data_IF_168311166743
#
_entry.id   IF_168311166743
#
_cell.length_a   1.000
_cell.length_b   1.000
_cell.length_c   1.000
_cell.angle_alpha   90.00
_cell.angle_beta   90.00
_cell.angle_gamma   90.00
#
_symmetry.space_group_name_H-M   'P 1'
#
loop_
_entity.id
_entity.type
_entity.pdbx_description
1 polymer ?
#
# COMPACT_ATOMS: atom_id res chain seq x y z
N UNK A 1 -18.14 -56.92 -8.08
CA UNK A 1 -18.39 -55.61 -8.65
C UNK A 1 -18.14 -54.44 -7.58
N UNK A 2 -17.08 -53.71 -8.20
CA UNK A 2 -16.71 -52.73 -7.24
C UNK A 2 -16.93 -51.64 -7.83
N UNK A 3 -18.07 -50.28 -6.88
CA UNK A 3 -18.45 -48.48 -7.40
C UNK A 3 -17.21 -48.27 -7.81
N UNK A 4 -17.05 -47.20 -8.90
CA UNK A 4 -16.27 -46.37 -9.40
C UNK A 4 -16.12 -45.35 -8.88
N UNK A 5 -15.93 -44.70 -7.59
CA UNK A 5 -16.00 -43.54 -7.41
C UNK A 5 -14.92 -42.32 -7.75
N UNK A 6 -15.54 -41.55 -9.00
CA UNK A 6 -14.81 -40.88 -9.62
C UNK A 6 -14.94 -39.57 -8.80
N UNK A 7 -13.74 -39.17 -8.49
CA UNK A 7 -13.71 -37.74 -7.80
C UNK A 7 -13.84 -36.66 -8.88
N UNK A 8 -15.12 -36.17 -8.85
CA UNK A 8 -14.68 -34.85 -9.66
C UNK A 8 -13.93 -34.15 -9.19
N UNK A 9 -12.84 -33.76 -9.97
CA UNK A 9 -11.57 -32.64 -9.78
C UNK A 9 -11.92 -31.45 -9.24
N UNK A 10 -11.99 -30.58 -8.75
CA UNK A 10 -12.85 -29.04 -8.89
C UNK A 10 -12.06 -28.69 -9.95
N UNK A 11 -12.84 -28.10 -11.02
CA UNK A 11 -13.25 -27.14 -12.23
C UNK A 11 -12.76 -25.89 -12.06
N UNK A 12 -11.37 -25.68 -12.78
CA UNK A 12 -10.87 -24.44 -12.68
C UNK A 12 -11.85 -23.21 -12.86
N UNK A 13 -11.98 -22.48 -11.86
CA UNK A 13 -12.28 -20.98 -12.41
C UNK A 13 -11.96 -19.94 -13.25
N UNK A 14 -12.51 -19.55 -14.04
CA UNK A 14 -11.23 -18.61 -15.73
C UNK A 14 -10.95 -17.69 -14.14
N UNK A 15 -9.33 -17.44 -14.31
CA UNK A 15 -9.15 -16.68 -14.01
C UNK A 15 -9.89 -14.63 -13.71
N UNK A 16 -10.17 -14.13 -12.63
CA UNK A 16 -10.24 -13.07 -13.22
C UNK A 16 -9.94 -12.20 -13.25
N UNK A 17 -10.17 -11.35 -14.99
CA UNK A 17 -9.52 -10.30 -15.33
C UNK A 17 -9.14 -9.66 -14.22
N UNK A 18 -7.61 -8.84 -14.04
CA UNK A 18 -7.12 -7.60 -12.90
C UNK A 18 -7.21 -6.67 -13.30
N UNK A 19 -6.94 -5.69 -12.44
CA UNK A 19 -7.57 -4.48 -12.58
C UNK A 19 -7.20 -3.46 -14.10
N UNK A 20 -8.05 -2.69 -14.45
CA UNK A 20 -7.50 -1.86 -15.68
C UNK A 20 -6.26 -1.04 -15.25
N UNK A 21 -5.75 -0.94 -16.60
CA UNK A 21 -4.84 0.57 -16.56
C UNK A 21 -5.60 1.31 -16.27
N UNK A 22 -6.12 1.99 -17.20
CA UNK A 22 -7.38 2.94 -16.76
C UNK A 22 -8.85 2.80 -17.37
N UNK A 23 -9.56 3.96 -17.81
CA UNK A 23 -11.00 3.45 -18.16
C UNK A 23 -10.89 4.53 -19.13
N UNK A 24 -9.47 5.24 -20.04
CA UNK A 24 -9.61 5.74 -21.13
C UNK A 24 -9.85 7.68 -20.79
N UNK A 25 -9.51 7.57 -19.42
CA UNK A 25 -9.45 9.10 -19.28
C UNK A 25 -8.55 9.65 -17.95
N UNK A 26 -7.34 9.17 -17.72
CA UNK A 26 -6.39 9.00 -16.75
C UNK A 26 -6.52 9.92 -16.00
N UNK A 27 -6.31 11.12 -17.01
CA UNK A 27 -6.24 12.75 -16.15
C UNK A 27 -8.07 12.81 -15.33
N UNK A 28 -9.04 12.75 -16.08
CA UNK A 28 -10.53 12.61 -14.83
C UNK A 28 -10.75 11.75 -14.22
N UNK A 29 -9.94 10.17 -14.43
CA UNK A 29 -9.52 9.67 -13.21
C UNK A 29 -8.96 9.75 -11.92
N UNK A 30 -7.55 10.46 -11.97
CA UNK A 30 -7.26 11.41 -11.56
C UNK A 30 -8.03 12.43 -10.29
N UNK A 31 -8.73 13.28 -11.37
CA UNK A 31 -9.37 14.34 -10.74
C UNK A 31 -10.49 13.64 -9.50
N UNK A 32 -10.79 12.63 -9.85
CA UNK A 32 -11.90 12.11 -9.58
C UNK A 32 -11.30 11.95 -8.00
N UNK A 33 -9.99 11.17 -8.29
CA UNK A 33 -9.54 10.72 -6.59
C UNK A 33 -9.23 12.31 -5.76
N UNK A 34 -9.05 13.31 -6.64
CA UNK A 34 -8.48 14.74 -5.88
C UNK A 34 -9.90 15.70 -4.97
N UNK A 35 -10.60 15.29 -6.14
CA UNK A 35 -12.03 16.67 -5.85
C UNK A 35 -13.27 15.82 -6.07
N UNK A 36 -13.39 14.42 -6.12
CA UNK A 36 -14.75 13.78 -5.95
C UNK A 36 -14.69 12.26 -5.40
N UNK A 37 -14.77 11.37 -5.73
CA UNK A 37 -14.72 9.94 -5.60
C UNK A 37 -14.27 9.25 -6.65
N UNK A 38 -13.48 8.50 -6.63
CA UNK A 38 -13.25 7.67 -7.54
C UNK A 38 -13.33 5.67 -7.24
N UNK A 39 -13.70 4.76 -7.60
CA UNK A 39 -13.93 3.23 -7.42
C UNK A 39 -13.11 2.42 -8.40
N UNK A 40 -12.24 1.46 -7.70
CA UNK A 40 -11.08 1.19 -8.18
C UNK A 40 -10.97 -0.26 -7.45
N UNK A 41 -10.73 -1.67 -8.40
CA UNK A 41 -10.39 -2.69 -7.72
C UNK A 41 -9.11 -2.92 -7.73
N UNK A 42 -9.27 -3.39 -6.33
CA UNK A 42 -7.92 -4.05 -5.29
C UNK A 42 -7.90 -5.25 -5.49
N UNK A 43 -8.23 -6.15 -6.16
CA UNK A 43 -7.99 -7.70 -7.02
C UNK A 43 -6.42 -8.27 -6.80
N UNK A 44 -5.78 -7.66 -6.80
CA UNK A 44 -3.80 -7.73 -6.94
C UNK A 44 -3.53 -7.31 -5.50
N UNK A 45 -4.14 -6.91 -4.33
CA UNK A 45 -4.12 -7.00 -2.83
C UNK A 45 -4.57 -8.50 -2.76
N UNK A 46 -3.49 -9.14 -2.02
CA UNK A 46 -3.92 -10.58 -1.37
C UNK A 46 -3.98 -10.41 0.12
N UNK A 47 -4.65 -11.31 0.49
CA UNK A 47 -4.80 -11.73 2.27
C UNK A 47 -4.94 -12.87 2.26
N UNK A 48 -4.15 -12.56 3.55
CA UNK A 48 -3.66 -13.83 4.63
C UNK A 48 -4.27 -13.89 5.96
N UNK A 49 -4.36 -14.90 6.29
CA UNK A 49 -5.51 -15.23 7.36
C UNK A 49 -4.01 -16.20 8.20
N UNK A 50 -3.78 -15.13 9.82
CA UNK A 50 -3.44 -16.47 10.86
C UNK A 50 -4.13 -16.64 11.64
N UNK A 51 -4.50 -18.11 12.52
CA UNK A 51 -4.82 -18.53 13.35
C UNK A 51 -4.22 -19.37 14.08
N UNK A 52 -4.99 -19.36 15.58
CA UNK A 52 -3.82 -19.84 16.05
C UNK A 52 -3.85 -19.36 17.54
N UNK A 53 -2.93 -19.87 18.94
CA UNK A 53 -3.28 -19.27 20.12
C UNK A 53 -1.60 -18.20 19.92
N UNK A 54 -0.90 -18.64 19.01
CA UNK A 54 0.20 -17.85 19.20
C UNK A 54 0.35 -16.64 18.25
N UNK A 55 -0.49 -17.02 17.17
CA UNK A 55 -0.50 -15.96 16.08
C UNK A 55 -0.21 -14.22 16.04
N UNK A 56 -0.72 -13.57 17.09
CA UNK A 56 -0.77 -12.28 17.96
C UNK A 56 0.72 -12.00 18.12
N UNK A 57 1.37 -12.71 19.29
CA UNK A 57 2.85 -12.92 19.78
C UNK A 57 3.87 -13.18 18.29
N UNK A 58 3.71 -14.30 17.55
CA UNK A 58 4.78 -14.88 16.26
C UNK A 58 4.96 -13.53 15.27
N UNK A 59 3.66 -13.30 14.73
CA UNK A 59 3.36 -11.81 13.95
C UNK A 59 4.24 -10.74 14.45
N UNK A 60 4.13 -10.50 15.97
CA UNK A 60 4.66 -9.34 16.41
C UNK A 60 6.49 -10.13 16.41
N UNK A 61 6.71 -10.30 16.57
CA UNK A 61 8.19 -11.25 16.38
C UNK A 61 8.47 -11.05 14.90
N UNK A 62 7.97 -10.81 13.71
CA UNK A 62 8.25 -11.01 12.25
C UNK A 62 8.38 -9.51 12.14
N UNK A 63 7.33 -8.63 12.56
CA UNK A 63 6.76 -7.44 11.32
C UNK A 63 7.97 -6.30 12.28
N UNK A 64 7.97 -5.21 11.75
CA UNK A 64 8.44 -3.91 12.57
C UNK A 64 7.71 -2.70 13.14
N UNK A 65 6.37 -3.59 13.01
CA UNK A 65 5.14 -2.48 13.77
C UNK A 65 4.50 -3.44 14.85
N UNK A 66 3.98 -2.78 15.76
CA UNK A 66 3.21 -3.30 17.22
C UNK A 66 1.82 -4.14 16.73
N UNK A 67 2.13 -4.75 16.69
CA UNK A 67 0.91 -6.18 16.57
C UNK A 67 0.46 -6.49 18.20
N UNK A 68 0.99 -6.80 19.01
CA UNK A 68 0.38 -7.38 20.22
C UNK A 68 -0.37 -6.47 20.68
N UNK A 69 -0.23 -5.07 20.88
CA UNK A 69 -0.99 -4.45 21.42
C UNK A 69 -2.35 -3.26 20.70
N UNK A 70 -2.38 -4.28 19.36
CA UNK A 70 -3.32 -4.29 18.22
C UNK A 70 -4.58 -4.30 18.73
N UNK A 71 -5.88 -3.51 19.00
CA UNK A 71 -7.10 -3.94 19.61
C UNK A 71 -7.91 -4.20 18.31
N UNK A 72 -8.79 -5.54 18.24
CA UNK A 72 -9.73 -5.64 17.44
C UNK A 72 -10.14 -4.78 16.48
N UNK A 73 -10.96 -4.94 15.19
CA UNK A 73 -10.94 -3.31 14.49
C UNK A 73 -9.74 -2.45 14.33
N UNK A 74 -8.82 -2.92 14.46
CA UNK A 74 -7.66 -2.19 14.28
C UNK A 74 -6.29 -2.65 13.49
N UNK A 75 -6.17 -2.17 12.20
CA UNK A 75 -5.02 -2.54 11.26
C UNK A 75 -3.86 -1.67 11.56
N UNK A 76 -2.07 -1.91 11.43
CA UNK A 76 -1.27 -1.50 11.15
C UNK A 76 -0.67 -1.68 9.89
N UNK A 77 0.24 -0.85 9.12
CA UNK A 77 0.97 -1.19 8.35
C UNK A 77 2.83 -1.25 8.80
N UNK A 78 3.67 -1.71 8.31
CA UNK A 78 4.59 -2.99 8.72
C UNK A 78 5.34 -3.05 7.88
N UNK A 79 6.63 -3.30 7.71
CA UNK A 79 7.68 -4.26 7.32
C UNK A 79 7.83 -5.47 7.84
N UNK A 80 8.41 -6.59 6.34
CA UNK A 80 9.02 -7.92 7.11
C UNK A 80 10.37 -7.67 6.78
N UNK A 81 11.15 -7.69 7.87
CA UNK A 81 13.22 -7.81 7.46
C UNK A 81 13.27 -9.37 7.63
N UNK A 82 14.72 -9.44 6.73
CA UNK A 82 15.98 -10.08 7.04
C UNK A 82 16.40 -9.46 8.48
N UNK A 83 17.35 -10.61 8.29
CA UNK A 83 18.05 -10.46 9.99
C UNK A 83 19.16 -9.35 9.68
N UNK A 84 19.66 -9.28 8.68
CA UNK A 84 20.30 -8.11 8.26
C UNK A 84 19.56 -6.66 8.25
N UNK A 85 18.56 -6.56 8.52
CA UNK A 85 17.51 -5.30 8.62
C UNK A 85 16.49 -4.62 7.40
N UNK A 86 17.03 -5.21 6.41
CA UNK A 86 16.74 -5.58 4.95
C UNK A 86 15.42 -5.55 4.22
N UNK A 87 14.68 -4.80 4.18
CA UNK A 87 13.18 -5.36 4.35
C UNK A 87 12.71 -6.06 2.96
N UNK A 88 12.31 -7.64 3.67
CA UNK A 88 12.00 -8.10 2.10
C UNK A 88 10.17 -8.36 1.54
N UNK A 89 9.35 -7.69 2.43
CA UNK A 89 8.22 -6.94 1.79
C UNK A 89 7.59 -5.90 2.99
N UNK A 90 6.24 -5.29 2.26
CA UNK A 90 5.72 -4.14 3.20
C UNK A 90 4.04 -5.05 3.26
N UNK A 91 3.45 -4.94 4.81
CA UNK A 91 2.55 -5.28 4.80
C UNK A 91 1.46 -4.67 5.75
N UNK A 92 -0.29 -4.58 5.68
CA UNK A 92 -1.05 -3.96 6.59
C UNK A 92 -1.52 -5.21 7.29
N UNK A 93 -1.63 -5.55 8.77
CA UNK A 93 -1.82 -6.36 9.56
C UNK A 93 -3.45 -6.18 10.19
N UNK A 94 -4.00 -6.46 10.19
CA UNK A 94 -5.42 -6.46 10.81
C UNK A 94 -6.16 -7.13 11.73
N UNK A 95 -6.35 -6.86 13.41
CA UNK A 95 -6.41 -8.02 14.22
C UNK A 95 -8.08 -7.44 14.10
N UNK A 96 -8.32 -9.50 14.14
CA UNK A 96 -10.24 -9.59 13.63
C UNK A 96 -10.56 -10.32 15.14
N UNK A 97 -10.03 -10.01 16.37
CA UNK A 97 -10.17 -10.90 17.40
C UNK A 97 -9.89 -12.53 16.95
N UNK A 98 -10.53 -12.99 16.68
CA UNK A 98 -9.79 -14.71 16.34
C UNK A 98 -8.81 -14.57 15.65
N UNK A 99 -8.48 -14.27 14.55
CA UNK A 99 -7.65 -13.93 13.48
C UNK A 99 -7.06 -12.51 13.02
N UNK A 100 -5.70 -12.78 12.22
CA UNK A 100 -5.04 -11.37 12.31
C UNK A 100 -5.08 -11.62 10.53
N UNK A 101 -5.36 -10.82 9.45
CA UNK A 101 -5.75 -10.68 8.72
C UNK A 101 -4.65 -9.84 8.64
N UNK A 102 -3.28 -10.62 7.27
CA UNK A 102 -2.16 -9.78 6.53
C UNK A 102 -2.86 -9.37 5.19
N UNK A 103 -2.70 -7.76 5.25
CA UNK A 103 -2.71 -7.61 3.48
C UNK A 103 -1.97 -7.08 2.88
N UNK A 104 -1.35 -7.64 1.63
CA UNK A 104 -0.53 -6.93 0.83
C UNK A 104 0.12 -6.78 -0.32
N UNK A 105 0.65 -6.70 -1.37
CA UNK A 105 0.61 -7.10 -3.16
C UNK A 105 0.99 -8.56 -2.77
N UNK A 106 0.00 -8.78 -4.22
CA UNK A 106 -0.01 -10.18 -4.24
C UNK A 106 1.56 -10.72 -5.29
N UNK A 107 2.37 -9.49 -5.58
CA UNK A 107 3.66 -9.58 -5.85
C UNK A 107 4.43 -10.16 -4.95
N UNK A 108 4.26 -9.89 -3.71
CA UNK A 108 4.88 -10.50 -2.17
C UNK A 108 4.66 -11.66 -1.95
N UNK A 109 3.40 -12.40 -2.07
CA UNK A 109 2.80 -13.54 -1.59
C UNK A 109 3.11 -14.49 -1.30
N UNK A 110 4.01 -14.98 -2.29
CA UNK A 110 5.08 -16.42 -2.00
C UNK A 110 6.79 -16.20 -1.45
N UNK A 111 6.67 -14.72 -1.47
CA UNK A 111 7.89 -14.51 -0.27
C UNK A 111 7.46 -14.45 1.13
N UNK A 112 6.81 -13.57 1.50
CA UNK A 112 5.82 -13.49 2.58
C UNK A 112 5.37 -14.64 3.13
N UNK A 113 5.17 -15.51 2.21
CA UNK A 113 4.23 -17.02 2.90
C UNK A 113 5.97 -18.13 3.60
N UNK A 114 6.37 -18.17 1.99
CA UNK A 114 8.15 -18.44 2.60
C UNK A 114 8.93 -18.77 3.51
N UNK A 115 9.00 -16.87 3.70
CA UNK A 115 9.39 -16.17 5.09
C UNK A 115 8.35 -16.45 6.38
N UNK A 116 7.27 -16.84 6.12
CA UNK A 116 6.13 -17.45 7.36
C UNK A 116 6.34 -18.73 7.72
N UNK A 117 6.74 -19.51 6.52
CA UNK A 117 6.61 -21.18 6.79
C UNK A 117 8.23 -21.04 7.35
N UNK A 118 8.99 -20.58 7.14
CA UNK A 118 10.28 -21.17 7.68
C UNK A 118 10.29 -20.92 9.37
N UNK A 119 9.73 -19.50 9.29
CA UNK A 119 9.94 -19.08 10.64
C UNK A 119 8.80 -19.21 12.15
N UNK A 120 7.89 -20.50 11.23
CA UNK A 120 6.85 -21.09 12.16
C UNK A 120 7.56 -22.64 12.45
N UNK A 121 7.82 -22.89 13.68
CA UNK A 121 9.16 -24.37 14.07
C UNK A 121 7.91 -24.62 14.89
N UNK A 122 7.67 -24.32 15.89
CA UNK A 122 6.80 -25.04 17.40
C UNK A 122 5.40 -24.07 17.86
N UNK A 123 4.99 -22.78 17.28
CA UNK A 123 4.38 -21.93 17.31
C UNK A 123 2.84 -22.50 17.05
N UNK A 124 1.78 -22.15 17.54
CA UNK A 124 0.41 -22.77 17.11
C UNK A 124 0.09 -21.18 16.06
N UNK A 125 0.86 -21.46 14.75
CA UNK A 125 0.05 -20.77 14.27
C UNK A 125 -0.30 -21.21 12.88
N UNK A 126 -1.28 -21.16 12.22
CA UNK A 126 -1.98 -21.48 10.93
C UNK A 126 -1.91 -20.27 9.77
N UNK A 127 -1.26 -20.85 8.72
CA UNK A 127 -1.43 -19.66 7.46
C UNK A 127 -2.23 -20.17 6.36
N UNK A 128 -3.25 -19.55 6.39
CA UNK A 128 -4.02 -19.47 4.96
C UNK A 128 -4.16 -18.16 3.58
N UNK A 129 -3.35 -18.69 2.65
CA UNK A 129 -4.33 -17.32 1.76
C UNK A 129 -5.78 -17.65 1.61
N UNK A 130 -6.15 -16.10 1.33
CA UNK A 130 -7.60 -16.24 1.17
C UNK A 130 -7.66 -15.83 -0.13
N UNK A 131 -6.88 -15.35 -1.36
CA UNK A 131 -7.43 -14.85 -2.47
C UNK A 131 -8.17 -15.07 -3.18
N UNK A 132 -9.19 -16.39 -2.85
CA UNK A 132 -9.71 -16.96 -3.98
C UNK A 132 -11.47 -16.81 -3.11
N UNK A 133 -11.42 -16.06 -1.87
CA UNK A 133 -12.31 -16.27 -1.20
C UNK A 133 -12.22 -14.48 -0.18
N UNK A 134 -11.43 -14.06 -0.52
CA UNK A 134 -11.28 -12.52 0.07
C UNK A 134 -10.68 -11.28 -0.97
N UNK A 135 -11.62 -10.36 -1.47
CA UNK A 135 -11.12 -9.44 -2.41
C UNK A 135 -11.15 -7.93 -1.75
N UNK A 136 -10.78 -7.31 -2.49
CA UNK A 136 -11.27 -5.81 -2.14
C UNK A 136 -11.38 -4.71 -3.43
N UNK A 137 -13.17 -4.02 -2.94
CA UNK A 137 -12.99 -2.47 -3.94
C UNK A 137 -12.14 -1.42 -3.37
N UNK A 138 -11.81 -0.91 -3.06
CA UNK A 138 -11.25 0.72 -3.13
C UNK A 138 -12.55 1.60 -3.26
N UNK A 139 -12.67 2.89 -2.70
CA UNK A 139 -13.25 3.99 -3.11
C UNK A 139 -12.42 4.85 -2.29
N UNK A 140 -11.81 6.47 -2.96
CA UNK A 140 -11.14 7.25 -2.55
C UNK A 140 -11.55 8.75 -3.08
N UNK A 141 -11.01 9.64 -2.40
CA UNK A 141 -11.16 11.01 -2.57
C UNK A 141 -12.27 11.90 -1.38
N UNK A 142 -12.65 13.21 -1.59
CA UNK A 142 -13.23 13.89 -0.47
C UNK A 142 -14.18 13.33 -0.81
N UNK A 143 -15.25 13.20 -1.70
CA UNK A 143 -16.60 12.80 -1.56
C UNK A 143 -16.62 10.91 -1.37
N UNK A 144 -15.71 10.23 -1.05
CA UNK A 144 -15.76 8.88 -0.74
C UNK A 144 -16.78 8.49 0.03
N UNK A 145 -17.09 9.25 1.69
CA UNK A 145 -17.81 8.79 2.34
C UNK A 145 -18.97 9.30 1.99
N UNK A 146 -19.42 10.01 1.73
CA UNK A 146 -20.44 10.88 0.95
C UNK A 146 -21.50 9.75 -0.31
N UNK A 147 -20.33 9.17 -0.51
CA UNK A 147 -20.97 8.04 -2.18
C UNK A 147 -20.53 6.58 -1.56
N UNK A 148 -20.50 6.45 -0.24
CA UNK A 148 -20.50 5.47 0.22
C UNK A 148 -21.70 5.26 0.83
N UNK A 149 -22.42 6.68 1.18
CA UNK A 149 -24.06 6.60 2.38
C UNK A 149 -24.68 6.84 1.12
N UNK A 150 -24.79 7.71 -0.12
CA UNK A 150 -25.41 7.70 -0.92
C UNK A 150 -26.04 5.93 -1.53
N UNK A 151 -24.69 4.62 -1.71
CA UNK A 151 -24.90 3.84 -2.10
C UNK A 151 -25.30 2.68 -1.16
N UNK A 152 -25.50 3.07 0.10
CA UNK A 152 -26.44 2.50 1.39
C UNK A 152 -25.62 2.06 2.21
N UNK A 153 -24.54 1.65 2.35
CA UNK A 153 -23.07 1.21 3.22
C UNK A 153 -23.43 2.66 4.28
N UNK A 154 -23.57 2.00 5.05
CA UNK A 154 -23.21 2.39 6.86
C UNK A 154 -21.86 2.75 6.76
N UNK A 155 -21.11 4.00 7.39
CA UNK A 155 -19.83 4.68 7.32
C UNK A 155 -19.75 5.02 8.53
N UNK A 156 -19.34 4.47 9.54
CA UNK A 156 -19.10 5.26 11.04
C UNK A 156 -18.06 5.84 10.66
N UNK A 157 -17.50 6.84 12.00
CA UNK A 157 -16.68 7.38 12.13
C UNK A 157 -15.44 6.66 12.56
N UNK A 158 -14.47 6.01 11.18
CA UNK A 158 -13.50 5.53 11.50
C UNK A 158 -12.23 6.04 11.19
N UNK A 159 -11.15 6.06 12.19
CA UNK A 159 -9.94 6.76 12.02
C UNK A 159 -9.06 5.40 11.08
N UNK A 160 -7.65 6.36 10.68
CA UNK A 160 -7.15 5.28 9.60
C UNK A 160 -6.38 4.10 10.20
N UNK A 161 -6.81 2.99 9.02
CA UNK A 161 -6.86 1.56 9.31
C UNK A 161 -7.54 1.09 10.50
N UNK A 162 -8.57 1.59 11.39
CA UNK A 162 -9.69 0.80 11.82
C UNK A 162 -10.58 0.30 10.57
N UNK A 163 -11.06 -1.03 11.25
CA UNK A 163 -12.46 -1.10 10.49
C UNK A 163 -13.45 -1.53 10.74
N UNK A 164 -14.63 -2.12 10.47
CA UNK A 164 -15.99 -2.49 11.24
C UNK A 164 -16.46 -3.62 10.04
N UNK A 165 -16.72 -4.85 10.17
CA UNK A 165 -18.16 -5.73 9.47
C UNK A 165 -19.16 -5.01 9.25
N UNK A 166 -19.95 -5.23 8.29
CA UNK A 166 -20.81 -4.74 7.73
C UNK A 166 -21.68 -5.15 6.67
N UNK A 167 -23.17 -5.08 6.43
CA UNK A 167 -23.78 -6.15 5.44
C UNK A 167 -24.35 -4.76 4.76
N UNK A 168 -24.15 -5.14 3.21
CA UNK A 168 -24.89 -4.39 2.41
C UNK A 168 -26.19 -5.49 1.40
N UNK A 169 -27.16 -5.08 1.33
CA UNK A 169 -28.26 -5.47 0.85
C UNK A 169 -27.76 -7.16 0.98
N UNK A 170 -27.37 -8.11 1.07
CA UNK A 170 -26.95 -9.55 1.43
C UNK A 170 -25.29 -9.80 1.53
N UNK A 171 -24.70 -8.85 0.84
CA UNK A 171 -22.98 -8.92 1.08
C UNK A 171 -22.55 -8.32 2.57
N UNK A 172 -22.09 -9.39 2.71
CA UNK A 172 -21.29 -9.47 3.91
C UNK A 172 -19.59 -8.87 3.26
N UNK A 173 -19.18 -7.65 4.01
CA UNK A 173 -17.84 -7.03 3.68
C UNK A 173 -17.94 -6.60 5.20
N UNK A 174 -16.36 -6.30 5.20
CA UNK A 174 -15.28 -5.38 5.44
C UNK A 174 -15.18 -3.88 5.60
N UNK A 175 -15.47 -2.69 5.92
CA UNK A 175 -15.58 -1.99 5.64
C UNK A 175 -14.22 -1.24 6.46
N UNK A 176 -12.99 -0.89 5.53
CA UNK A 176 -11.72 -0.45 5.96
C UNK A 176 -11.27 1.12 5.99
N UNK A 177 -11.20 1.89 6.63
CA UNK A 177 -10.57 3.33 6.14
C UNK A 177 -9.31 3.09 5.89
N UNK A 178 -8.61 3.53 4.84
CA UNK A 178 -7.61 3.97 4.11
C UNK A 178 -7.11 4.70 5.19
N UNK A 179 -5.24 4.65 4.89
CA UNK A 179 -4.43 5.59 5.21
C UNK A 179 -3.90 6.57 4.60
N UNK A 180 -3.90 6.52 3.40
CA UNK A 180 -3.43 7.82 2.61
C UNK A 180 -3.35 9.04 3.35
N UNK A 181 -2.31 9.78 3.20
CA UNK A 181 -2.28 10.96 3.68
C UNK A 181 -3.07 12.27 3.78
N UNK A 182 -3.58 12.21 2.24
CA UNK A 182 -4.03 13.55 1.57
C UNK A 182 -5.09 13.13 1.31
N UNK A 183 -6.23 12.20 0.81
CA UNK A 183 -7.19 12.13 0.08
C UNK A 183 -8.26 10.81 1.55
N UNK A 184 -9.66 10.88 1.48
CA UNK A 184 -10.38 10.21 2.27
C UNK A 184 -10.22 9.02 1.35
N UNK A 185 -9.87 7.90 2.13
CA UNK A 185 -10.15 6.47 1.11
C UNK A 185 -10.86 5.45 1.88
N UNK A 186 -11.49 4.35 1.55
CA UNK A 186 -11.96 3.22 2.06
C UNK A 186 -11.85 1.79 1.16
N UNK A 187 -11.75 0.64 1.65
CA UNK A 187 -11.27 -0.49 1.35
C UNK A 187 -12.95 -1.21 1.59
N UNK A 188 -13.31 -1.76 1.28
CA UNK A 188 -14.39 -3.05 1.44
C UNK A 188 -13.50 -4.26 0.97
N UNK A 189 -13.59 -5.06 1.86
CA UNK A 189 -12.92 -6.56 1.48
C UNK A 189 -14.36 -7.27 1.87
N UNK A 190 -14.61 -8.48 0.38
CA UNK A 190 -15.54 -8.67 0.48
C UNK A 190 -15.25 -10.19 -0.37
N UNK A 191 -16.16 -10.95 -0.87
CA UNK A 191 -16.27 -12.43 -1.65
C UNK A 191 -16.00 -11.78 -3.20
N UNK A 192 -14.69 -12.00 -4.31
CA UNK A 192 -14.61 -12.00 -5.26
C UNK A 192 -15.88 -12.02 -5.76
N UNK A 193 -17.21 -12.72 -6.08
CA UNK A 193 -18.29 -13.16 -6.79
C UNK A 193 -19.08 -11.42 -6.63
N UNK A 194 -18.84 -10.38 -5.48
CA UNK A 194 -19.32 -9.18 -4.90
C UNK A 194 -18.82 -8.07 -5.26
N UNK A 195 -17.86 -8.23 -6.02
CA UNK A 195 -17.17 -7.35 -6.65
C UNK A 195 -17.46 -6.01 -7.82
N UNK A 196 -18.05 -6.80 -8.65
CA UNK A 196 -18.68 -6.11 -9.68
C UNK A 196 -20.20 -5.46 -9.23
N UNK A 197 -21.10 -5.84 -8.55
CA UNK A 197 -22.11 -5.44 -8.40
C UNK A 197 -21.73 -3.94 -6.99
N UNK A 198 -21.12 -4.29 -6.47
CA UNK A 198 -20.55 -3.06 -5.58
C UNK A 198 -20.16 -2.11 -6.23
N UNK A 199 -18.68 -2.38 -6.90
CA UNK A 199 -18.51 -1.10 -7.92
C UNK A 199 -19.59 -0.58 -8.67
N UNK A 200 -20.29 -1.32 -9.60
CA UNK A 200 -21.43 -0.25 -10.00
C UNK A 200 -22.27 0.31 -9.35
N UNK A 201 -22.80 -0.31 -8.01
CA UNK A 201 -23.60 0.15 -7.12
C UNK A 201 -22.83 1.46 -6.84
N UNK A 202 -21.55 1.93 -6.59
CA UNK A 202 -20.45 3.33 -6.05
C UNK A 202 -20.83 4.55 -7.50
N UNK A 203 -20.73 3.45 -8.80
CA UNK A 203 -20.20 4.31 -10.14
C UNK A 203 -21.67 4.81 -10.00
N UNK A 204 -22.95 3.87 -10.24
CA UNK A 204 -24.52 4.80 -9.99
C UNK A 204 -24.92 5.76 -9.07
N UNK A 205 -24.05 6.00 -8.41
CA UNK A 205 -24.12 7.21 -6.70
C UNK A 205 -23.30 8.13 -7.27
N UNK A 206 -22.21 8.04 -8.39
CA UNK A 206 -21.29 9.12 -8.73
C UNK A 206 -20.34 8.78 -8.69
N UNK A 207 -19.70 7.78 -8.24
CA UNK A 207 -18.23 7.09 -8.43
C UNK A 207 -17.52 7.30 -9.31
N UNK A 208 -16.52 7.64 -10.01
CA UNK A 208 -16.06 7.37 -11.25
C UNK A 208 -14.92 6.16 -11.07
N UNK A 209 -15.07 5.08 -12.13
CA UNK A 209 -14.32 4.44 -12.40
C UNK A 209 -12.51 4.96 -12.40
N UNK A 210 -12.23 3.82 -11.71
CA UNK A 210 -10.29 4.68 -11.80
C UNK A 210 -9.35 3.10 -11.89
N UNK A 211 -8.57 3.35 -12.94
CA UNK A 211 -7.32 2.72 -12.81
C UNK A 211 -6.20 2.43 -12.43
N UNK A 212 -5.36 1.42 -12.54
CA UNK A 212 -3.98 1.42 -11.74
C UNK A 212 -3.20 2.24 -12.12
N UNK A 213 -3.05 3.30 -13.44
CA UNK A 213 -2.37 4.49 -13.79
C UNK A 213 -3.21 5.79 -12.87
N UNK A 214 -4.13 5.82 -12.93
CA UNK A 214 -4.77 7.38 -11.96
C UNK A 214 -3.88 7.38 -10.38
N UNK A 215 -4.62 5.55 -9.65
CA UNK A 215 -3.80 5.54 -8.63
C UNK A 215 -2.35 5.73 -8.37
N UNK A 216 -1.46 5.45 -9.59
CA UNK A 216 -0.10 5.61 -9.60
C UNK A 216 -0.04 7.04 -9.75
N UNK A 217 -0.55 8.00 -10.26
CA UNK A 217 -0.32 9.39 -10.21
C UNK A 217 -0.74 9.58 -8.47
N UNK A 218 -1.70 9.31 -7.63
CA UNK A 218 -2.53 9.75 -6.33
C UNK A 218 -1.21 9.13 -5.28
N UNK A 219 -1.07 8.16 -5.51
CA UNK A 219 0.79 7.53 -4.75
C UNK A 219 1.81 8.59 -4.63
N UNK A 220 2.16 8.64 -5.87
CA UNK A 220 3.54 9.65 -6.28
C UNK A 220 2.95 11.15 -5.77
N UNK A 221 1.85 11.65 -5.72
CA UNK A 221 1.34 12.96 -4.80
C UNK A 221 1.51 12.51 -3.67
N UNK A 222 1.13 11.60 -2.82
CA UNK A 222 1.01 11.91 -1.83
C UNK A 222 1.94 11.10 -1.05
N UNK A 223 3.22 10.84 -2.06
CA UNK A 223 4.61 10.76 -1.51
C UNK A 223 4.73 9.06 -0.89
N UNK A 224 3.65 8.47 -1.37
CA UNK A 224 3.65 7.55 -0.91
C UNK A 224 4.48 6.20 -1.97
N UNK A 225 5.68 5.31 -1.12
CA UNK A 225 6.64 4.79 -1.97
C UNK A 225 5.70 3.08 -1.81
N UNK A 226 5.93 2.60 -3.27
CA UNK A 226 5.37 1.17 -3.81
C UNK A 226 6.90 0.13 -3.62
N UNK A 227 6.78 -0.87 -3.06
CA UNK A 227 7.47 -1.88 -2.77
C UNK A 227 7.35 -2.84 -4.42
N UNK A 228 9.07 -2.75 -4.45
CA UNK A 228 8.65 -3.41 -5.84
C UNK A 228 9.11 -2.33 -7.03
N UNK A 229 9.29 -1.19 -6.97
CA UNK A 229 9.13 -0.06 -7.70
C UNK A 229 10.03 1.39 -6.98
N UNK A 230 9.85 1.70 -5.98
CA UNK A 230 10.52 2.70 -4.97
C UNK A 230 11.31 1.91 -3.48
N UNK A 231 10.60 0.68 -3.29
CA UNK A 231 11.05 -0.13 -1.88
C UNK A 231 11.82 -1.26 -2.49
N UNK A 232 12.90 -1.92 -2.73
CA UNK A 232 13.43 -3.15 -2.51
C UNK A 232 14.39 -3.72 -1.41
N UNK A 233 14.52 -5.11 -1.49
CA UNK A 233 15.25 -5.98 -0.64
C UNK A 233 16.90 -5.35 -0.08
N UNK A 234 17.07 -4.56 -1.04
CA UNK A 234 18.72 -3.63 -0.70
C UNK A 234 18.24 -2.71 0.30
N UNK A 235 16.93 -1.64 0.77
CA UNK A 235 16.64 -0.55 1.32
C UNK A 235 16.42 -1.19 2.76
N UNK A 236 16.61 -0.05 3.33
CA UNK A 236 16.28 0.30 5.15
C UNK A 236 15.28 0.50 5.45
N UNK A 237 14.44 0.49 6.46
CA UNK A 237 12.87 0.95 6.65
C UNK A 237 13.79 2.53 7.11
N UNK A 238 14.45 2.75 7.06
CA UNK A 238 14.75 4.19 7.62
C UNK A 238 15.25 5.17 6.72
N UNK A 239 15.60 3.93 5.38
CA UNK A 239 15.74 5.22 4.38
C UNK A 239 14.39 5.34 3.44
N UNK A 240 13.54 4.56 3.92
CA UNK A 240 12.39 4.94 3.20
C UNK A 240 11.34 5.85 3.78
N UNK A 241 11.09 6.40 4.60
CA UNK A 241 10.86 7.30 5.81
C UNK A 241 9.39 7.00 5.48
N UNK A 242 9.49 5.55 5.85
CA UNK A 242 7.87 5.87 6.12
C UNK A 242 7.77 5.00 7.47
N UNK A 243 7.86 6.52 8.29
CA UNK A 243 8.04 6.17 9.98
C UNK A 243 7.23 5.30 10.53
N UNK A 244 5.52 5.61 10.05
CA UNK A 244 4.51 4.60 10.44
C UNK A 244 4.49 3.37 10.03
N UNK A 245 5.48 2.77 10.13
CA UNK A 245 5.51 1.20 9.66
C UNK A 245 6.56 0.93 10.76
N UNK A 246 7.25 1.57 11.30
CA UNK A 246 8.28 1.47 12.59
C UNK A 246 7.45 1.69 13.84
N UNK A 247 7.76 0.86 14.96
CA UNK A 247 7.80 0.79 15.96
C UNK A 247 8.44 0.51 17.30
N UNK A 248 9.10 1.84 17.86
CA UNK A 248 10.13 1.56 18.51
C UNK A 248 10.50 1.14 20.43
N UNK A 249 8.80 0.89 20.41
CA UNK A 249 8.28 0.66 21.91
C UNK A 249 8.26 -0.88 21.88
N UNK A 250 8.04 -1.18 21.01
CA UNK A 250 7.47 -2.78 21.03
C UNK A 250 8.64 -3.88 21.27
N UNK A 251 8.54 -5.33 21.51
CA UNK A 251 9.64 -6.00 21.50
C UNK A 251 9.92 -6.86 20.66
N UNK A 252 11.14 -7.35 20.67
CA UNK A 252 12.03 -8.42 19.66
C UNK A 252 11.23 -8.59 18.45
N UNK A 253 12.28 -8.36 17.28
CA UNK A 253 11.69 -8.82 15.72
C UNK A 253 12.80 -9.07 15.10
N UNK A 254 12.53 -9.61 13.57
CA UNK A 254 13.25 -10.06 12.82
C UNK A 254 14.46 -8.50 12.62
N UNK A 255 15.66 -8.76 12.44
CA UNK A 255 16.69 -7.63 12.02
C UNK A 255 15.99 -6.40 13.01
N UNK A 256 15.81 -6.08 14.01
CA UNK A 256 15.84 -4.97 15.28
C UNK A 256 16.71 -4.43 15.50
N UNK A 257 17.70 -5.47 15.73
CA UNK A 257 19.43 -5.44 15.78
C UNK A 257 19.67 -3.97 15.08
N UNK A 258 19.66 -4.05 13.63
CA UNK A 258 20.08 -3.43 12.84
C UNK A 258 19.39 -1.61 12.76
N UNK A 259 17.92 -2.00 12.87
CA UNK A 259 17.22 -0.18 12.87
C UNK A 259 17.33 0.05 14.62
N UNK A 260 17.36 -0.54 15.57
CA UNK A 260 17.96 0.33 16.84
C UNK A 260 19.40 0.19 16.46
N UNK A 261 20.12 -0.13 15.84
CA UNK A 261 21.73 0.84 15.56
C UNK A 261 21.76 1.70 15.00
N UNK A 262 21.21 1.75 13.93
CA UNK A 262 21.14 2.89 12.94
C UNK A 262 20.32 4.15 13.81
N UNK A 263 19.36 3.73 14.83
CA UNK A 263 18.43 4.82 15.19
C UNK A 263 19.35 5.54 16.36
N UNK A 264 19.96 5.10 17.14
CA UNK A 264 21.01 4.81 18.53
C UNK A 264 21.92 5.80 18.27
N UNK A 265 22.63 5.22 17.10
CA UNK A 265 24.54 5.40 16.61
C UNK A 265 24.46 5.61 15.24
N UNK A 266 23.58 5.71 14.49
CA UNK A 266 23.61 5.66 13.06
C UNK A 266 22.95 6.85 12.37
N UNK A 267 23.10 7.06 10.96
CA UNK A 267 22.23 7.61 10.23
C UNK A 267 22.38 6.98 8.70
N UNK A 268 21.39 6.74 8.47
CA UNK A 268 21.12 6.42 6.92
C UNK A 268 22.13 7.44 5.84
N UNK A 269 22.85 6.62 5.03
CA UNK A 269 23.04 7.20 3.91
C UNK A 269 22.68 8.30 2.70
N UNK A 270 21.16 7.77 2.67
CA UNK A 270 20.20 8.10 1.90
C UNK A 270 18.58 8.34 2.11
N UNK A 271 17.64 9.32 2.02
CA UNK A 271 16.42 8.70 2.17
C UNK A 271 15.58 9.31 1.11
N UNK A 272 14.18 8.72 1.08
CA UNK A 272 13.23 8.67 0.35
C UNK A 272 12.70 10.35 0.10
N UNK A 273 12.63 10.60 -1.07
CA UNK A 273 12.12 12.29 -1.13
C UNK A 273 11.58 12.36 -2.06
N UNK A 274 10.49 13.67 -2.50
CA UNK A 274 10.19 14.09 -3.70
C UNK A 274 11.18 15.07 -4.33
N UNK A 275 10.78 15.45 -5.59
CA UNK A 275 11.03 16.00 -6.57
C UNK A 275 10.34 16.73 -7.67
N UNK A 276 10.54 18.48 -7.52
CA UNK A 276 9.81 18.94 -8.32
C UNK A 276 10.97 19.04 -10.03
N UNK A 277 10.10 18.85 -10.89
CA UNK A 277 10.79 18.46 -12.29
C UNK A 277 10.31 19.98 -13.13
N UNK A 278 11.72 20.36 -13.50
CA UNK A 278 11.38 21.57 -14.72
C UNK A 278 11.94 20.95 -15.90
N UNK A 279 11.20 20.86 -16.92
CA UNK A 279 11.59 20.95 -18.40
C UNK A 279 11.09 19.42 -18.64
N UNK A 280 11.71 18.41 -18.54
CA UNK A 280 11.36 17.24 -19.25
C UNK A 280 11.12 16.32 -18.33
N UNK A 281 10.20 15.14 -17.94
CA UNK A 281 10.35 14.40 -17.28
C UNK A 281 11.34 13.37 -17.25
N UNK A 282 12.34 12.88 -15.89
CA UNK A 282 13.34 12.01 -16.17
C UNK A 282 12.74 10.34 -15.46
N UNK A 283 13.17 9.84 -16.91
CA UNK A 283 13.07 8.68 -17.20
C UNK A 283 13.25 7.85 -15.27
N UNK A 284 12.66 6.52 -14.93
CA UNK A 284 12.96 5.84 -13.57
C UNK A 284 14.41 5.25 -14.09
N UNK A 285 15.03 5.10 -12.92
CA UNK A 285 16.35 5.13 -12.84
C UNK A 285 17.15 6.30 -13.82
N UNK A 286 16.91 7.33 -14.09
CA UNK A 286 18.06 8.29 -14.03
C UNK A 286 18.16 8.61 -12.52
N UNK A 287 19.91 9.52 -12.96
CA UNK A 287 20.58 9.62 -11.83
C UNK A 287 20.61 11.24 -11.22
N UNK A 288 20.26 11.27 -10.24
CA UNK A 288 20.26 12.41 -9.55
C UNK A 288 21.65 13.09 -9.37
N UNK A 289 21.77 13.94 -9.53
CA UNK A 289 23.39 14.93 -9.51
C UNK A 289 23.27 16.54 -8.59
N UNK A 290 24.58 16.50 -8.10
CA UNK A 290 24.35 18.20 -7.40
C UNK A 290 25.95 17.79 -7.99
N UNK A 291 26.81 19.67 -8.29
CA UNK A 291 27.59 19.97 -8.95
C UNK A 291 28.30 18.48 -9.81
N UNK A 292 27.33 18.16 -10.33
CA UNK A 292 27.86 17.06 -11.35
C UNK A 292 28.51 15.30 -10.80
N UNK A 293 28.01 15.12 -9.59
CA UNK A 293 28.51 13.87 -8.76
C UNK A 293 27.11 13.45 -8.45
N UNK A 294 27.08 12.04 -8.53
CA UNK A 294 25.52 11.36 -8.34
C UNK A 294 25.79 11.04 -6.91
N UNK A 295 24.38 11.91 -6.83
CA UNK A 295 23.72 11.88 -5.31
C UNK A 295 22.28 11.06 -5.14
N UNK A 296 22.11 10.05 -5.65
CA UNK A 296 20.66 10.19 -6.08
C UNK A 296 19.84 9.14 -7.30
N UNK A 297 18.98 8.60 -6.97
CA UNK A 297 18.55 7.70 -8.15
C UNK A 297 16.67 8.11 -8.15
N UNK A 298 15.89 8.47 -9.02
CA UNK A 298 14.76 8.38 -9.87
C UNK A 298 14.39 7.12 -9.47
N UNK A 299 12.94 7.16 -8.54
CA UNK A 299 12.39 5.52 -8.49
C UNK A 299 11.08 5.88 -9.32
N UNK A 300 10.24 6.76 -9.38
CA UNK A 300 9.41 6.83 -9.60
C UNK A 300 8.89 8.65 -10.49
N UNK A 301 8.54 8.90 -12.18
CA UNK A 301 8.03 10.10 -12.23
C UNK A 301 6.90 9.73 -12.80
N UNK A 302 6.35 11.30 -12.93
CA UNK A 302 4.76 11.45 -13.92
C UNK A 302 5.09 12.97 -13.75
N UNK A 303 3.75 13.38 -14.75
CA UNK A 303 3.31 14.37 -15.10
C UNK A 303 1.82 14.25 -14.28
N UNK A 304 1.27 15.10 -13.27
CA UNK A 304 0.28 15.11 -13.16
C UNK A 304 -0.54 16.12 -13.17
N UNK A 305 -1.79 16.11 -14.10
CA UNK A 305 -2.30 17.57 -14.27
C UNK A 305 -3.23 18.34 -13.40
N UNK A 306 -2.63 19.45 -12.80
CA UNK A 306 -3.69 20.60 -11.88
C UNK A 306 -4.16 21.20 -12.99
N UNK A 307 -4.93 22.47 -11.98
CA UNK A 307 -5.54 23.70 -12.24
C UNK A 307 -4.08 25.03 -12.97
N UNK A 308 -4.44 24.88 -13.77
CA UNK A 308 -3.36 25.55 -15.14
C UNK A 308 -2.27 25.52 -16.04
N UNK A 309 -2.17 23.48 -15.76
CA UNK A 309 -1.51 22.72 -16.71
C UNK A 309 -0.93 21.99 -16.33
N UNK A 310 0.27 21.18 -16.12
CA UNK A 310 0.79 19.98 -16.06
C UNK A 310 2.29 20.51 -14.78
N UNK A 311 2.25 19.47 -13.73
CA UNK A 311 3.55 19.39 -12.61
C UNK A 311 4.37 18.01 -12.66
N UNK A 312 5.28 18.10 -12.98
CA UNK A 312 6.36 17.31 -13.31
C UNK A 312 6.80 16.63 -11.70
N UNK A 313 6.81 15.62 -11.08
CA UNK A 313 6.85 15.12 -9.91
C UNK A 313 7.50 14.19 -10.47
N UNK A 314 8.68 13.63 -9.33
CA UNK A 314 9.24 12.58 -9.12
C UNK A 314 9.58 12.07 -7.83
N UNK A 315 9.92 10.90 -7.49
CA UNK A 315 10.00 10.32 -6.19
C UNK A 315 11.55 9.86 -6.27
N UNK A 316 12.39 9.18 -5.42
CA UNK A 316 13.54 8.57 -5.41
C UNK A 316 14.61 8.48 -4.28
N UNK A 317 15.55 8.63 -4.39
CA UNK A 317 16.94 8.33 -3.24
C UNK A 317 17.56 9.25 -3.33
N UNK A 318 17.97 10.02 -1.98
CA UNK A 318 19.29 10.98 -2.25
C UNK A 318 19.79 10.67 -1.56
N UNK A 319 21.19 10.98 -1.44
CA UNK A 319 22.53 11.23 -0.16
C UNK A 319 21.74 12.53 0.99
N UNK A 320 21.81 12.04 2.60
CA UNK A 320 20.89 12.55 3.10
C UNK A 320 21.74 14.37 3.16
N UNK A 321 22.98 14.53 2.61
CA UNK A 321 23.27 15.57 2.84
C UNK A 321 22.65 16.46 1.56
N UNK A 322 21.99 15.89 0.65
CA UNK A 322 21.85 16.23 -0.84
C UNK A 322 20.54 16.89 -0.41
N UNK A 323 19.67 15.99 0.50
CA UNK A 323 18.08 16.12 0.66
C UNK A 323 17.43 17.42 1.14
N UNK A 324 17.67 18.28 1.39
CA UNK A 324 17.45 19.71 1.72
C UNK A 324 16.19 20.13 0.98
N UNK A 325 15.23 20.26 1.30
CA UNK A 325 13.57 21.03 0.72
C UNK A 325 14.62 22.41 0.44
N UNK A 326 13.84 22.10 -0.95
CA UNK A 326 14.50 24.19 -1.94
C UNK A 326 15.62 23.80 -2.48
N UNK A 327 16.55 22.45 -2.24
CA UNK A 327 17.97 22.36 -3.04
C UNK A 327 17.87 22.24 -3.90
N UNK A 328 18.27 22.83 -5.05
CA UNK A 328 18.66 22.40 -6.99
C UNK A 328 20.01 21.16 -6.84
N UNK A 329 18.86 20.18 -7.70
CA UNK A 329 19.61 19.66 -8.17
C UNK A 329 19.48 18.89 -9.46
N UNK A 330 19.61 18.47 -10.80
CA UNK A 330 19.76 17.67 -12.12
C UNK A 330 19.40 16.58 -11.67
N UNK A 331 18.04 15.96 -12.52
CA UNK A 331 17.66 14.72 -12.59
C UNK A 331 17.91 14.13 -13.60
N UNK A 332 18.20 13.58 -14.28
CA UNK A 332 18.30 12.84 -15.82
C UNK A 332 18.05 14.25 -17.32
N UNK A 333 19.10 14.74 -16.96
CA UNK A 333 19.46 15.69 -17.59
C UNK A 333 18.78 17.41 -16.83
N UNK A 334 17.67 16.91 -16.43
CA UNK A 334 16.72 18.20 -16.28
C UNK A 334 16.89 18.84 -14.57
N UNK A 335 16.62 20.37 -14.45
CA UNK A 335 16.49 21.22 -13.59
C UNK A 335 15.13 20.68 -12.61
N UNK A 336 15.86 20.32 -11.20
CA UNK A 336 14.79 19.96 -10.41
C UNK A 336 15.71 20.38 -8.91
N UNK A 337 14.25 20.35 -7.89
CA UNK A 337 14.42 20.81 -6.72
C UNK A 337 13.89 19.88 -5.87
N UNK A 338 14.32 19.22 -4.61
CA UNK A 338 14.05 18.48 -3.04
C UNK A 338 12.87 18.95 -3.08
N UNK A 339 11.51 18.23 -3.14
CA UNK A 339 10.55 18.84 -2.04
C UNK A 339 10.31 17.86 -0.96
N UNK A 340 9.57 18.43 -0.77
CA UNK A 340 8.65 17.66 0.98
C UNK A 340 7.58 16.58 0.49
N UNK A 341 7.60 15.72 1.29
CA UNK A 341 6.42 14.54 0.75
C UNK A 341 5.66 14.96 1.55
N UNK A 342 3.97 14.80 2.17
CA UNK A 342 3.54 14.48 0.36
C UNK A 342 3.33 16.27 -0.10
N UNK A 343 3.46 16.28 -1.63
CA UNK A 343 3.07 17.37 -2.46
C UNK A 343 1.67 18.07 -2.50
N UNK A 344 1.76 19.05 -0.69
CA UNK A 344 0.60 19.24 -0.15
C UNK A 344 -0.61 20.07 -1.53
N UNK A 345 0.60 20.95 -2.53
CA UNK A 345 -0.02 22.20 -3.13
C UNK A 345 -1.00 20.73 -4.16
N UNK A 346 -0.95 19.84 -4.42
CA UNK A 346 -1.55 18.74 -5.43
C UNK A 346 -2.72 18.58 -4.84
N UNK A 347 -3.19 19.08 -3.95
CA UNK A 347 -4.59 18.64 -2.91
C UNK A 347 -5.31 19.87 -2.51
N UNK A 348 -4.81 21.19 -2.80
CA UNK A 348 -5.27 22.35 -2.41
C UNK A 348 -6.34 23.14 -3.32
#
# INVERSE_FOLDING_TARGET
MVPNDSVDAPVAQPAMPGPKADHGDVHGEFHALVSGSGVYDLSLRAKISLTGEDRVRWLNGMVTNNVRDLEPGRGVYAFLLNPQGHILGDLYAYNRGESLLVDTDQSQVEKILAVFDKYIIMDDVEVANLGDRLTAVGIAGPKSRETLQAAGFEVPDLKPLQFVGTTWQEISATLVRGDNPQVESFELFLAPGDNDRVSEALSKVGAKPVGTAALDLLRIAAGIPRYGVDIHERDLPQETEQERALNFSKGCYVGQEIVERIRSRGQVRRKFTGFAIEGKLPAVGSRIQVDGKDVGEITSATSLPVAGGERLLALGYIRREAATPGKLVEAGGSAASVANLPFTEIFR
#
